data_IF_038065871849
#
_entry.id   IF_038065871849
#
_cell.length_a   1.000
_cell.length_b   1.000
_cell.length_c   1.000
_cell.angle_alpha   90.00
_cell.angle_beta   90.00
_cell.angle_gamma   90.00
#
_symmetry.space_group_name_H-M   'P 1'
#
loop_
_entity.id
_entity.type
_entity.pdbx_description
1 polymer ?
#
# COMPACT_ATOMS: atom_id res chain seq x y z
N UNK A 1 -48.71 -41.18 -13.03
CA UNK A 1 -48.00 -40.03 -13.53
C UNK A 1 -46.97 -40.21 -14.19
N UNK A 2 -46.46 -39.34 -15.31
CA UNK A 2 -45.22 -39.72 -16.03
C UNK A 2 -44.18 -39.04 -14.98
N UNK A 3 -42.91 -39.97 -15.10
CA UNK A 3 -42.28 -39.28 -14.67
C UNK A 3 -40.99 -38.78 -15.60
N UNK A 4 -40.66 -37.51 -15.78
CA UNK A 4 -40.02 -36.60 -16.59
C UNK A 4 -38.42 -36.21 -15.96
N UNK A 5 -37.86 -37.39 -16.74
CA UNK A 5 -36.19 -37.12 -16.56
C UNK A 5 -35.50 -35.69 -16.94
N UNK A 6 -34.32 -35.30 -16.28
CA UNK A 6 -34.04 -33.72 -16.47
C UNK A 6 -33.06 -33.91 -17.80
N UNK A 7 -33.19 -33.18 -18.72
CA UNK A 7 -32.56 -32.55 -19.35
C UNK A 7 -31.05 -32.28 -19.10
N UNK A 8 -29.97 -32.79 -19.57
CA UNK A 8 -28.56 -32.06 -19.56
C UNK A 8 -28.00 -30.67 -20.41
N UNK A 9 -27.77 -29.90 -19.13
CA UNK A 9 -27.55 -28.80 -19.54
C UNK A 9 -26.27 -28.25 -20.69
N UNK A 10 -26.22 -27.82 -21.38
CA UNK A 10 -25.11 -28.02 -22.31
C UNK A 10 -24.29 -26.78 -22.92
N UNK A 11 -24.61 -25.78 -21.40
CA UNK A 11 -24.38 -24.30 -22.03
C UNK A 11 -22.92 -24.23 -21.10
N UNK A 12 -22.02 -25.07 -20.96
CA UNK A 12 -20.96 -25.54 -20.00
C UNK A 12 -19.25 -24.96 -21.35
N UNK A 13 -19.97 -25.51 -22.32
CA UNK A 13 -18.38 -25.77 -23.00
C UNK A 13 -18.24 -24.78 -24.23
N UNK A 14 -18.91 -23.32 -23.77
CA UNK A 14 -18.59 -22.13 -25.04
C UNK A 14 -17.49 -20.95 -24.54
N UNK A 15 -16.65 -21.52 -23.42
CA UNK A 15 -15.98 -19.93 -22.64
C UNK A 15 -14.45 -20.55 -22.45
N UNK A 16 -13.98 -21.38 -23.63
CA UNK A 16 -12.54 -21.61 -23.47
C UNK A 16 -11.69 -21.17 -24.80
N UNK A 17 -12.37 -20.32 -25.35
CA UNK A 17 -11.41 -19.55 -26.61
C UNK A 17 -11.15 -18.18 -27.07
N UNK A 18 -10.95 -17.93 -25.57
CA UNK A 18 -10.08 -16.29 -25.64
C UNK A 18 -8.67 -16.24 -25.34
N UNK A 19 -7.44 -15.51 -25.78
CA UNK A 19 -6.53 -16.28 -25.32
C UNK A 19 -5.93 -15.42 -24.16
N UNK A 20 -5.16 -16.36 -23.42
CA UNK A 20 -5.18 -15.55 -21.76
C UNK A 20 -3.73 -15.54 -21.50
N UNK A 21 -2.62 -15.97 -22.87
CA UNK A 21 -1.76 -15.60 -22.85
C UNK A 21 -0.94 -13.95 -22.55
N UNK A 22 -1.55 -13.26 -23.44
CA UNK A 22 -0.82 -11.80 -23.14
C UNK A 22 -0.87 -11.10 -22.30
N UNK A 23 -2.29 -11.34 -21.08
CA UNK A 23 -2.52 -9.90 -20.63
C UNK A 23 -1.96 -10.71 -19.37
N UNK A 24 -1.21 -12.07 -18.84
CA UNK A 24 -1.12 -13.04 -17.84
C UNK A 24 0.57 -12.55 -17.58
N UNK A 25 1.18 -12.40 -18.87
CA UNK A 25 2.72 -12.06 -19.41
C UNK A 25 3.03 -10.33 -18.34
N UNK A 26 2.06 -9.84 -18.73
CA UNK A 26 2.22 -7.93 -18.03
C UNK A 26 1.92 -8.66 -16.42
N UNK A 27 1.37 -9.03 -16.04
CA UNK A 27 0.91 -9.14 -14.65
C UNK A 27 1.65 -9.62 -13.85
N UNK A 28 2.28 -11.00 -14.33
CA UNK A 28 3.76 -11.79 -14.07
C UNK A 28 4.55 -11.13 -13.53
N UNK A 29 5.38 -10.16 -14.85
CA UNK A 29 6.26 -9.43 -14.76
C UNK A 29 6.35 -8.20 -13.81
N UNK A 30 5.18 -7.40 -13.78
CA UNK A 30 5.22 -6.70 -13.57
C UNK A 30 5.38 -6.97 -11.31
N UNK A 31 4.67 -7.95 -10.79
CA UNK A 31 4.70 -8.38 -9.85
C UNK A 31 6.53 -8.57 -9.05
N UNK A 32 7.03 -9.70 -10.11
CA UNK A 32 8.06 -10.23 -9.78
C UNK A 32 9.70 -8.70 -9.84
N UNK A 33 9.00 -7.29 -10.61
CA UNK A 33 9.72 -6.41 -10.50
C UNK A 33 9.50 -5.77 -8.88
N UNK A 34 8.23 -5.35 -8.10
CA UNK A 34 7.75 -5.09 -7.43
C UNK A 34 8.52 -5.80 -5.90
N UNK A 35 8.53 -7.40 -6.19
CA UNK A 35 9.27 -8.17 -5.34
C UNK A 35 10.81 -8.23 -4.98
N UNK A 36 11.56 -8.12 -6.51
CA UNK A 36 12.91 -7.46 -6.43
C UNK A 36 13.07 -6.53 -5.91
N UNK A 37 12.12 -5.19 -5.92
CA UNK A 37 12.38 -3.96 -4.99
C UNK A 37 11.83 -3.88 -3.62
N UNK A 38 10.64 -4.91 -3.09
CA UNK A 38 11.09 -4.82 -2.03
C UNK A 38 11.77 -5.17 -0.77
N UNK A 39 12.39 -6.39 -1.32
CA UNK A 39 13.29 -6.97 -1.00
C UNK A 39 15.25 -6.06 -1.03
N UNK A 40 15.05 -5.08 -2.35
CA UNK A 40 16.34 -4.53 -2.00
C UNK A 40 15.87 -2.80 -0.97
N UNK A 41 14.88 -2.96 -1.04
CA UNK A 41 14.61 -1.84 0.02
C UNK A 41 14.77 -2.02 1.79
N UNK A 42 14.79 -3.51 1.79
CA UNK A 42 14.90 -4.46 3.28
C UNK A 42 16.75 -4.64 3.12
N UNK A 43 17.56 -4.53 2.50
CA UNK A 43 18.79 -5.21 2.53
C UNK A 43 19.43 -3.83 1.79
N UNK A 44 19.35 -2.48 1.24
CA UNK A 44 20.03 -1.49 1.18
C UNK A 44 20.50 -1.16 2.58
N UNK A 45 20.67 -1.57 3.53
CA UNK A 45 21.52 -0.94 4.19
C UNK A 45 23.36 -0.54 3.84
N UNK A 46 23.61 0.38 3.19
CA UNK A 46 24.67 1.03 2.45
C UNK A 46 25.85 0.48 3.55
N UNK A 47 27.33 0.28 3.20
CA UNK A 47 27.91 -0.35 4.37
C UNK A 47 28.25 1.22 5.43
N UNK A 48 28.32 1.06 6.66
CA UNK A 48 28.45 2.49 7.26
C UNK A 48 29.76 3.09 6.98
N UNK A 49 29.38 4.16 6.90
CA UNK A 49 30.65 5.08 6.66
C UNK A 49 30.87 4.87 8.02
N UNK A 50 32.31 5.10 8.43
CA UNK A 50 32.72 5.16 9.84
C UNK A 50 32.93 6.40 10.33
N UNK A 51 31.25 6.88 11.16
CA UNK A 51 31.75 8.32 12.12
C UNK A 51 31.92 7.52 13.29
N UNK A 52 32.55 7.91 13.72
CA UNK A 52 32.90 7.35 15.12
C UNK A 52 32.18 8.32 15.88
N UNK A 53 30.66 8.25 15.91
CA UNK A 53 29.11 8.37 16.91
C UNK A 53 29.49 7.55 18.29
N UNK A 54 30.07 7.86 18.81
CA UNK A 54 29.45 7.14 20.09
C UNK A 54 28.04 7.08 20.72
N UNK A 55 27.67 8.26 20.48
CA UNK A 55 26.31 8.37 20.85
C UNK A 55 25.29 7.62 19.94
N UNK A 56 25.43 7.78 18.70
CA UNK A 56 24.76 6.31 17.78
C UNK A 56 24.56 5.34 18.20
N UNK A 57 25.52 4.64 18.12
CA UNK A 57 25.98 3.55 19.13
C UNK A 57 25.10 2.98 20.38
N UNK A 58 25.50 4.09 21.48
CA UNK A 58 24.77 4.05 22.03
C UNK A 58 22.81 3.79 21.73
N UNK A 59 22.72 4.91 21.09
CA UNK A 59 21.04 5.17 20.93
C UNK A 59 20.36 3.56 20.02
N UNK A 60 21.30 3.03 19.29
CA UNK A 60 20.87 1.72 18.64
C UNK A 60 20.79 0.85 19.60
N UNK A 61 21.84 0.33 20.63
CA UNK A 61 22.26 -0.41 21.67
C UNK A 61 20.78 -0.40 22.41
N UNK A 62 20.46 0.87 22.76
CA UNK A 62 19.22 1.16 23.95
C UNK A 62 17.62 0.85 23.43
N UNK A 63 17.91 0.83 21.67
CA UNK A 63 16.44 0.54 21.01
C UNK A 63 16.52 -0.90 21.00
N UNK A 64 17.55 -1.58 20.16
CA UNK A 64 17.77 -2.87 20.26
C UNK A 64 16.68 -4.08 21.47
N UNK A 65 17.89 -3.08 22.91
CA UNK A 65 17.55 -3.47 24.57
C UNK A 65 15.97 -3.09 24.77
N UNK A 66 15.39 -2.41 23.70
CA UNK A 66 13.68 -2.29 23.98
C UNK A 66 13.81 -0.80 25.29
N UNK A 67 14.97 -0.44 25.41
CA UNK A 67 15.01 0.96 26.08
C UNK A 67 14.44 2.34 26.05
N UNK A 68 12.99 2.51 25.20
CA UNK A 68 12.91 3.37 24.55
C UNK A 68 13.01 4.23 25.28
N UNK A 69 12.46 4.61 26.23
CA UNK A 69 13.05 6.05 27.46
C UNK A 69 14.23 6.82 27.42
N UNK A 70 15.47 5.78 27.74
CA UNK A 70 16.94 6.27 27.48
C UNK A 70 17.23 6.52 26.29
N UNK A 71 16.68 5.65 25.32
CA UNK A 71 17.12 5.78 23.83
C UNK A 71 16.23 7.14 22.98
N UNK A 72 15.08 7.46 23.40
CA UNK A 72 14.65 8.69 23.65
C UNK A 72 15.35 9.95 23.81
N UNK A 73 15.70 9.73 25.11
CA UNK A 73 16.64 10.87 25.68
C UNK A 73 18.01 11.17 24.80
N UNK A 74 18.46 10.15 24.33
CA UNK A 74 20.13 10.28 23.85
C UNK A 74 19.42 10.63 22.09
N UNK A 75 18.70 10.76 21.73
CA UNK A 75 17.84 11.60 20.64
C UNK A 75 17.52 12.42 20.79
N UNK A 76 16.89 13.04 21.79
CA UNK A 76 16.61 14.46 22.16
C UNK A 76 17.83 15.47 22.20
N UNK A 77 18.72 14.76 22.72
CA UNK A 77 20.10 15.57 23.20
C UNK A 77 20.82 15.40 21.59
N UNK A 78 21.08 14.51 20.53
CA UNK A 78 21.54 14.49 19.67
C UNK A 78 20.71 15.62 18.49
N UNK A 79 19.90 16.01 18.40
CA UNK A 79 18.65 16.74 17.78
C UNK A 79 19.19 18.35 18.48
N UNK A 80 19.00 18.59 19.48
CA UNK A 80 19.50 19.52 20.40
C UNK A 80 20.68 20.06 19.44
N UNK A 81 22.04 19.02 19.46
CA UNK A 81 23.31 19.54 18.95
C UNK A 81 22.91 19.59 17.25
N UNK A 82 22.08 19.20 16.59
CA UNK A 82 22.17 19.16 15.09
C UNK A 82 22.14 20.63 14.89
N UNK A 83 23.37 21.16 14.11
CA UNK A 83 22.93 22.67 13.97
C UNK A 83 22.01 22.94 12.64
N UNK A 84 21.30 24.28 12.36
CA UNK A 84 20.23 24.22 11.77
C UNK A 84 20.12 23.95 10.75
N UNK A 85 21.25 24.32 9.60
CA UNK A 85 21.20 23.20 8.34
C UNK A 85 20.91 21.99 8.23
N UNK A 86 21.45 21.13 9.17
CA UNK A 86 21.26 19.38 8.90
C UNK A 86 19.69 19.15 9.26
N UNK A 87 19.04 19.80 10.04
CA UNK A 87 17.34 19.95 10.91
C UNK A 87 16.39 20.46 9.53
N UNK A 88 17.06 21.53 8.57
CA UNK A 88 15.91 22.25 7.67
C UNK A 88 16.19 20.52 6.25
N UNK A 89 16.94 20.47 6.13
CA UNK A 89 17.52 18.92 5.25
C UNK A 89 16.63 17.94 5.34
N UNK A 90 16.94 17.55 6.78
CA UNK A 90 15.87 16.32 7.26
C UNK A 90 14.28 16.12 7.34
N UNK A 91 14.04 18.08 7.51
CA UNK A 91 12.48 17.99 7.80
C UNK A 91 11.96 17.73 6.60
N UNK A 92 12.93 18.97 5.71
CA UNK A 92 12.19 18.94 4.12
C UNK A 92 12.50 17.66 3.48
N UNK A 93 12.93 16.46 3.52
CA UNK A 93 12.96 15.34 3.28
C UNK A 93 11.93 14.73 3.73
N UNK A 94 12.08 14.20 5.55
CA UNK A 94 10.55 14.13 5.69
C UNK A 94 9.35 14.46 5.47
N UNK A 95 8.86 15.86 5.38
CA UNK A 95 7.78 16.50 4.57
C UNK A 95 7.61 15.96 3.05
N UNK A 96 8.39 15.51 2.58
CA UNK A 96 8.75 14.98 0.88
C UNK A 96 8.37 13.99 0.66
N UNK A 97 8.37 12.87 1.73
CA UNK A 97 8.62 11.72 2.40
C UNK A 97 6.82 11.48 2.12
N UNK A 98 6.43 12.19 2.93
CA UNK A 98 4.94 12.25 3.29
C UNK A 98 4.07 12.91 2.08
N UNK A 99 4.23 13.67 1.65
CA UNK A 99 3.75 14.60 0.94
C UNK A 99 3.63 13.50 -0.63
N UNK A 100 4.08 12.51 -1.04
CA UNK A 100 4.47 11.66 -2.06
C UNK A 100 3.37 10.17 -1.04
N UNK A 101 3.95 10.23 -0.54
CA UNK A 101 3.10 8.76 0.78
C UNK A 101 1.28 9.51 0.88
N UNK A 102 1.23 10.53 0.65
CA UNK A 102 -0.57 10.73 0.62
C UNK A 102 -0.85 10.97 -0.96
N UNK A 103 0.31 11.20 -1.99
CA UNK A 103 -0.21 10.80 -3.50
C UNK A 103 -1.00 8.95 -3.51
N UNK A 104 0.33 8.51 -3.11
CA UNK A 104 0.13 7.12 -2.98
C UNK A 104 -1.21 6.55 -1.90
N UNK A 105 -1.35 6.89 -1.35
CA UNK A 105 -2.95 6.59 -0.13
C UNK A 105 -3.75 7.36 -1.26
N UNK A 106 -4.17 7.88 -1.99
CA UNK A 106 -4.51 9.07 -2.67
C UNK A 106 -5.04 8.68 -3.79
N UNK A 107 -4.14 7.42 -4.73
CA UNK A 107 -4.46 6.72 -5.78
C UNK A 107 -5.00 5.52 -6.15
N UNK A 108 -4.54 4.79 -4.38
CA UNK A 108 -5.12 3.78 -3.90
C UNK A 108 -6.56 3.62 -3.67
N UNK A 109 -7.19 4.99 -3.05
CA UNK A 109 -8.47 4.97 -2.32
C UNK A 109 -9.36 5.00 -3.92
N UNK A 110 -8.66 5.67 -4.80
CA UNK A 110 -8.93 6.27 -6.12
C UNK A 110 -9.18 4.87 -7.24
N UNK A 111 -8.74 3.84 -7.16
CA UNK A 111 -8.54 2.76 -7.68
C UNK A 111 -10.00 1.79 -6.80
N UNK A 112 -9.38 1.99 -5.21
CA UNK A 112 -10.67 1.06 -4.65
C UNK A 112 -12.16 1.73 -5.08
N UNK A 113 -12.34 2.63 -5.16
CA UNK A 113 -13.73 2.99 -5.69
C UNK A 113 -13.88 3.22 -6.84
N UNK A 114 -13.00 2.63 -7.71
CA UNK A 114 -13.30 2.43 -9.14
C UNK A 114 -13.81 0.68 -9.10
N UNK A 115 -13.06 0.45 -8.84
CA UNK A 115 -12.67 -1.31 -8.58
C UNK A 115 -14.64 -1.80 -8.16
N UNK A 116 -14.70 -1.31 -6.93
CA UNK A 116 -16.28 -0.62 -6.46
C UNK A 116 -17.41 -0.78 -7.42
N UNK A 117 -17.12 0.99 -8.28
CA UNK A 117 -17.92 0.72 -9.09
C UNK A 117 -18.24 0.17 -10.29
N UNK A 118 -17.35 -0.33 -10.96
CA UNK A 118 -16.97 -1.85 -12.18
C UNK A 118 -18.24 -3.01 -11.21
N UNK A 119 -17.23 -3.50 -9.65
CA UNK A 119 -18.17 -4.50 -9.58
C UNK A 119 -19.54 -3.86 -9.50
N UNK A 120 -20.56 -3.00 -9.15
CA UNK A 120 -21.46 -2.66 -9.08
C UNK A 120 -22.43 -2.69 -10.27
N UNK A 121 -21.65 -2.07 -11.40
CA UNK A 121 -22.41 -2.22 -13.02
C UNK A 121 -22.20 -3.62 -13.48
N UNK A 122 -21.28 -4.71 -12.86
CA UNK A 122 -20.98 -6.02 -13.71
C UNK A 122 -22.38 -6.41 -13.21
N UNK A 123 -22.44 -6.59 -11.70
CA UNK A 123 -24.09 -6.81 -10.81
C UNK A 123 -25.11 -6.68 -11.48
N UNK A 124 -25.27 -5.35 -11.34
CA UNK A 124 -26.54 -4.47 -12.57
C UNK A 124 -26.72 -5.16 -13.52
N UNK A 125 -25.51 -5.17 -14.86
CA UNK A 125 -25.64 -6.25 -16.02
C UNK A 125 -26.24 -7.54 -15.77
N UNK A 126 -26.17 -8.69 -14.80
CA UNK A 126 -25.96 -9.89 -14.76
C UNK A 126 -27.68 -10.23 -14.01
N UNK A 127 -28.07 -8.55 -12.89
CA UNK A 127 -29.74 -8.85 -12.94
C UNK A 127 -30.43 -8.72 -13.76
N UNK A 128 -29.72 -7.40 -14.72
CA UNK A 128 -30.79 -6.78 -16.14
C UNK A 128 -30.54 -8.42 -17.26
N UNK A 129 -29.65 -9.00 -17.35
CA UNK A 129 -29.91 -9.98 -18.24
C UNK A 129 -30.53 -11.14 -17.83
N UNK A 130 -31.17 -11.26 -16.64
CA UNK A 130 -31.96 -12.22 -16.35
C UNK A 130 -33.66 -12.07 -16.32
N UNK A 131 -33.63 -10.61 -16.77
CA UNK A 131 -35.24 -9.61 -17.16
C UNK A 131 -34.84 -9.45 -18.70
N UNK A 132 -34.60 -10.15 -19.47
CA UNK A 132 -34.75 -10.39 -21.11
C UNK A 132 -34.99 -9.15 -22.15
N UNK A 133 -34.23 -7.88 -21.22
CA UNK A 133 -33.87 -6.60 -21.85
C UNK A 133 -32.97 -5.90 -22.10
N UNK A 134 -32.50 -6.13 -23.44
CA UNK A 134 -31.21 -4.60 -24.03
C UNK A 134 -30.37 -4.04 -22.74
N UNK A 135 -29.55 -5.33 -23.31
CA UNK A 135 -28.25 -3.97 -22.58
C UNK A 135 -27.86 -2.90 -23.14
N UNK A 136 -27.82 -2.06 -21.88
CA UNK A 136 -27.61 -0.37 -22.96
C UNK A 136 -26.09 -0.16 -22.96
N UNK A 137 -26.08 0.13 -24.85
CA UNK A 137 -24.56 0.51 -24.84
C UNK A 137 -24.04 1.71 -23.43
N UNK A 138 -24.77 1.87 -23.02
CA UNK A 138 -24.06 2.89 -21.75
C UNK A 138 -23.67 2.24 -20.94
N UNK A 139 -24.06 0.98 -20.27
CA UNK A 139 -23.32 0.24 -19.20
C UNK A 139 -21.87 0.03 -19.92
N UNK A 140 -22.22 -0.60 -21.07
CA UNK A 140 -20.56 -1.03 -21.70
C UNK A 140 -19.75 -0.10 -21.87
N UNK A 141 -20.28 1.05 -22.14
CA UNK A 141 -19.08 2.30 -22.29
C UNK A 141 -18.70 2.63 -20.47
N UNK A 142 -19.72 2.92 -19.72
CA UNK A 142 -18.98 3.07 -18.31
C UNK A 142 -18.24 1.75 -17.44
N UNK A 143 -18.22 0.73 -18.10
CA UNK A 143 -17.47 -1.11 -17.89
C UNK A 143 -15.95 -0.25 -18.59
N UNK A 144 -16.38 0.18 -19.95
CA UNK A 144 -14.39 0.52 -20.75
C UNK A 144 -14.35 1.71 -19.58
N UNK A 145 -14.95 2.60 -19.58
CA UNK A 145 -14.55 3.95 -18.69
C UNK A 145 -13.56 3.75 -17.22
N UNK A 146 -14.13 2.66 -16.89
CA UNK A 146 -13.88 2.01 -15.29
C UNK A 146 -12.52 1.82 -16.01
N UNK A 147 -12.39 0.15 -16.87
CA UNK A 147 -11.08 -0.18 -17.07
C UNK A 147 -10.28 0.80 -17.42
N UNK A 148 -10.27 1.94 -18.28
CA UNK A 148 -9.07 2.42 -18.84
C UNK A 148 -8.92 3.39 -17.23
N UNK A 149 -9.49 3.93 -16.34
CA UNK A 149 -9.10 4.78 -14.84
C UNK A 149 -8.28 3.79 -14.22
N UNK A 150 -8.88 2.35 -14.40
CA UNK A 150 -8.17 1.47 -13.57
C UNK A 150 -6.78 1.24 -14.24
N UNK A 151 -6.27 1.20 -15.14
CA UNK A 151 -5.45 1.44 -16.25
C UNK A 151 -4.25 2.72 -15.53
N UNK A 152 -4.69 3.71 -15.42
CA UNK A 152 -3.93 4.82 -15.52
C UNK A 152 -4.05 5.03 -13.87
N UNK A 153 -4.94 4.46 -12.98
CA UNK A 153 -4.24 4.73 -11.60
C UNK A 153 -3.53 3.67 -11.55
N UNK A 154 -3.63 2.53 -12.12
CA UNK A 154 -2.36 1.33 -11.76
C UNK A 154 -0.82 1.95 -12.13
N UNK A 155 -1.00 2.60 -13.48
CA UNK A 155 -0.13 3.70 -13.71
C UNK A 155 1.03 4.68 -13.01
N UNK A 156 -0.06 5.68 -12.40
CA UNK A 156 0.24 6.95 -11.33
C UNK A 156 0.99 5.86 -9.76
N UNK A 157 0.46 4.40 -9.87
CA UNK A 157 0.75 3.82 -8.48
C UNK A 157 2.47 3.92 -9.04
N UNK A 158 2.38 3.11 -10.09
CA UNK A 158 3.88 2.51 -10.04
C UNK A 158 5.04 3.80 -10.38
N UNK A 159 4.37 4.89 -11.14
CA UNK A 159 5.14 6.12 -11.19
C UNK A 159 5.53 6.35 -9.33
N UNK A 160 4.08 6.32 -8.84
CA UNK A 160 4.79 6.75 -7.36
C UNK A 160 5.99 5.90 -6.27
N UNK A 161 5.44 4.84 -6.77
CA UNK A 161 6.38 3.66 -5.46
C UNK A 161 7.63 3.57 -6.59
N UNK A 162 8.34 4.21 -7.60
CA UNK A 162 9.50 5.07 -8.08
C UNK A 162 10.09 6.29 -7.61
N UNK A 163 9.11 7.07 -7.72
CA UNK A 163 9.45 8.31 -6.30
C UNK A 163 9.51 7.87 -4.68
N UNK A 164 8.63 7.30 -4.58
CA UNK A 164 9.16 6.68 -3.02
C UNK A 164 10.39 5.87 -2.81
N UNK A 165 10.77 5.06 -3.71
CA UNK A 165 12.26 4.21 -3.74
C UNK A 165 13.25 5.12 -4.21
N UNK A 166 13.19 6.40 -5.03
CA UNK A 166 13.68 6.83 -5.27
C UNK A 166 14.22 8.30 -3.90
N UNK A 167 13.39 8.56 -2.74
CA UNK A 167 13.32 9.24 -1.81
C UNK A 167 13.93 8.35 -0.46
N UNK A 168 13.34 7.46 -0.43
CA UNK A 168 14.20 6.62 0.29
C UNK A 168 15.41 6.25 0.07
N UNK A 169 16.48 6.32 -1.27
CA UNK A 169 17.39 6.30 -1.47
C UNK A 169 18.39 6.89 -1.05
N UNK A 170 17.44 8.31 -1.22
CA UNK A 170 18.10 9.89 -0.88
C UNK A 170 18.03 10.13 0.67
N UNK A 171 18.13 9.34 1.23
CA UNK A 171 17.50 10.00 2.66
C UNK A 171 18.42 10.26 3.54
N UNK A 172 18.34 11.48 4.22
CA UNK A 172 19.31 12.46 4.62
C UNK A 172 19.75 11.49 5.98
N UNK A 173 20.91 11.62 6.74
CA UNK A 173 21.07 10.82 7.80
C UNK A 173 21.51 11.67 9.07
N UNK A 174 20.09 11.52 9.92
CA UNK A 174 20.56 12.42 11.31
C UNK A 174 19.28 12.07 11.86
N UNK A 175 19.10 12.45 13.55
CA UNK A 175 18.37 12.32 14.16
C UNK A 175 16.55 12.38 14.27
N UNK A 176 16.89 13.42 13.09
CA UNK A 176 15.05 13.47 13.09
C UNK A 176 14.49 12.48 12.31
N UNK A 177 15.43 11.99 10.91
CA UNK A 177 15.21 10.93 10.02
C UNK A 177 15.24 9.19 11.11
N UNK A 178 16.19 9.24 11.77
CA UNK A 178 16.15 7.90 12.91
C UNK A 178 14.68 7.81 13.65
N UNK A 179 14.50 8.92 14.18
CA UNK A 179 13.25 9.42 15.06
C UNK A 179 11.50 8.50 13.82
N UNK A 180 11.93 9.29 12.66
CA UNK A 180 10.56 9.25 11.88
C UNK A 180 10.52 7.68 11.37
N UNK A 181 11.69 6.84 10.96
CA UNK A 181 12.21 5.68 11.00
C UNK A 181 11.41 4.76 12.14
N UNK A 182 11.75 5.13 13.57
CA UNK A 182 11.61 4.34 14.91
C UNK A 182 9.92 4.74 14.55
N UNK A 183 8.87 5.15 14.81
CA UNK A 183 7.69 5.65 14.39
C UNK A 183 6.95 4.68 13.58
N UNK A 184 8.07 4.61 12.35
CA UNK A 184 7.43 3.79 11.49
C UNK A 184 7.55 2.21 11.45
N UNK A 185 8.58 1.67 12.01
CA UNK A 185 8.73 0.89 12.44
C UNK A 185 8.07 0.26 13.91
N UNK A 186 8.12 0.66 14.76
CA UNK A 186 7.19 0.61 16.21
C UNK A 186 5.90 -0.19 15.85
N UNK A 187 5.86 -1.68 15.72
CA UNK A 187 4.26 -2.51 15.57
C UNK A 187 3.50 -2.25 16.99
N UNK A 188 2.55 -1.80 17.18
CA UNK A 188 1.43 -1.81 18.33
C UNK A 188 0.87 -3.15 18.09
N UNK A 189 -0.96 -2.77 18.93
CA UNK A 189 -1.27 -3.89 19.09
C UNK A 189 -2.43 -3.90 17.29
N UNK A 190 -2.22 -5.27 17.01
CA UNK A 190 -3.09 -5.35 15.64
C UNK A 190 -1.71 -5.22 14.96
N UNK A 191 -0.68 -4.92 15.03
CA UNK A 191 0.36 -4.84 13.92
C UNK A 191 0.40 -3.67 12.97
N UNK A 192 -0.24 -2.88 13.30
CA UNK A 192 0.36 -1.19 13.00
C UNK A 192 1.14 -0.51 13.55
N UNK A 193 1.80 0.32 12.56
CA UNK A 193 2.93 1.28 12.97
C UNK A 193 2.50 2.37 14.16
N UNK A 194 3.23 2.51 15.00
CA UNK A 194 2.98 4.07 15.72
C UNK A 194 3.00 5.07 15.12
N UNK A 195 3.09 5.44 13.85
CA UNK A 195 2.87 6.33 13.36
C UNK A 195 1.09 6.47 12.61
N UNK A 196 0.98 4.99 12.08
CA UNK A 196 -0.27 5.36 11.29
C UNK A 196 -1.34 5.50 12.52
N UNK A 197 -1.41 5.08 14.14
CA UNK A 197 -1.99 5.50 15.11
C UNK A 197 -2.08 7.29 14.95
N UNK A 198 -1.25 7.94 15.50
CA UNK A 198 -1.23 8.99 15.65
C UNK A 198 -2.05 9.99 14.13
N UNK A 199 -1.34 9.25 13.14
CA UNK A 199 -2.49 9.88 11.99
C UNK A 199 -3.97 9.56 11.68
N UNK A 200 -4.46 8.44 12.59
CA UNK A 200 -5.39 8.20 12.34
C UNK A 200 -6.17 9.32 13.36
N UNK A 201 -5.72 9.26 14.33
CA UNK A 201 -5.62 10.10 15.47
C UNK A 201 -6.00 11.79 14.80
N UNK A 202 -5.38 12.19 14.29
CA UNK A 202 -5.00 13.29 13.96
C UNK A 202 -6.21 13.67 12.46
N UNK A 203 -6.40 12.85 11.80
CA UNK A 203 -7.49 12.26 10.71
C UNK A 203 -8.72 12.50 11.29
N UNK A 204 -9.19 11.52 12.66
CA UNK A 204 -10.34 11.51 13.02
C UNK A 204 -10.71 12.79 13.81
N UNK A 205 -9.98 13.88 14.46
CA UNK A 205 -9.54 15.22 15.36
C UNK A 205 -10.24 16.04 14.36
N UNK A 206 -9.51 15.80 12.82
CA UNK A 206 -10.09 16.89 11.83
C UNK A 206 -11.31 16.38 10.86
N UNK A 207 -12.25 15.41 11.35
CA UNK A 207 -13.65 15.02 11.39
C UNK A 207 -13.28 14.40 9.52
N UNK A 208 -12.24 13.63 9.22
CA UNK A 208 -11.65 12.67 8.18
C UNK A 208 -12.32 11.73 8.06
N UNK A 209 -12.19 10.43 7.68
CA UNK A 209 -12.97 9.13 7.57
C UNK A 209 -12.38 8.12 8.76
N UNK A 210 -11.41 8.38 9.49
CA UNK A 210 -11.12 8.13 10.79
C UNK A 210 -11.85 8.13 11.98
N UNK A 211 -12.92 9.28 11.66
CA UNK A 211 -13.94 9.90 12.88
C UNK A 211 -15.26 8.79 12.64
N UNK A 212 -14.94 8.45 11.42
CA UNK A 212 -16.61 7.41 10.91
C UNK A 212 -15.93 5.32 11.52
N UNK A 213 -17.45 5.27 11.60
CA UNK A 213 -16.81 3.69 11.41
C UNK A 213 -17.16 2.82 10.51
N UNK A 214 -16.69 3.77 9.27
CA UNK A 214 -16.60 2.89 8.13
C UNK A 214 -15.49 2.07 7.75
N UNK A 215 -14.90 2.28 8.94
CA UNK A 215 -13.44 0.73 8.69
C UNK A 215 -12.73 1.52 7.26
N UNK A 216 -12.55 2.42 6.41
CA UNK A 216 -11.84 2.38 4.98
C UNK A 216 -10.30 2.95 5.39
N UNK A 217 -9.92 3.49 6.71
CA UNK A 217 -8.53 3.76 6.76
C UNK A 217 -7.99 2.68 7.85
N UNK A 218 -8.60 1.73 8.63
CA UNK A 218 -8.33 0.33 9.11
C UNK A 218 -8.41 -0.70 8.51
N UNK A 219 -9.04 -0.41 7.41
CA UNK A 219 -8.95 -1.53 6.27
C UNK A 219 -7.79 -1.23 5.49
N UNK A 220 -6.99 -2.17 5.87
CA UNK A 220 -5.54 -2.43 5.88
C UNK A 220 -5.51 -2.07 3.99
N UNK A 221 -4.47 -0.95 3.33
CA UNK A 221 -4.43 -1.38 1.73
C UNK A 221 -3.45 -2.46 1.85
N UNK A 222 -3.50 -3.63 2.55
CA UNK A 222 -3.09 -4.98 2.05
C UNK A 222 -3.15 -5.03 1.24
N UNK A 223 -4.16 -4.62 0.17
CA UNK A 223 -3.99 -5.47 -1.24
C UNK A 223 -3.13 -5.38 -1.79
N UNK A 224 -2.38 -3.83 -1.50
CA UNK A 224 -1.43 -3.21 -2.10
C UNK A 224 -0.27 -3.15 -1.66
N UNK A 225 -0.11 -3.23 -0.18
CA UNK A 225 0.86 -3.51 0.75
C UNK A 225 1.15 -4.96 0.81
N UNK A 226 0.91 -5.68 0.64
CA UNK A 226 0.90 -7.31 0.46
C UNK A 226 0.97 -7.65 -0.76
N UNK A 227 2.33 -8.09 -0.96
CA UNK A 227 2.88 -8.58 -2.13
C UNK A 227 2.33 -10.13 -1.07
N UNK A 228 1.54 -10.92 -2.10
CA UNK A 228 1.20 -12.08 -1.30
C UNK A 228 2.45 -12.70 -1.34
N UNK A 229 2.87 -12.28 -0.16
CA UNK A 229 3.92 -14.14 0.30
C UNK A 229 3.37 -14.57 1.25
N UNK A 230 2.52 -15.42 0.18
CA UNK A 230 2.14 -16.86 1.07
C UNK A 230 1.15 -17.33 2.04
N UNK A 231 0.12 -17.72 2.00
CA UNK A 231 -0.41 -18.38 2.95
C UNK A 231 0.17 -19.95 1.99
N UNK A 232 1.30 -20.50 2.34
CA UNK A 232 1.36 -21.97 2.51
C UNK A 232 0.39 -22.32 3.62
N UNK A 233 0.08 -22.86 3.30
CA UNK A 233 -1.33 -24.22 3.81
C UNK A 233 -0.45 -25.06 4.89
N UNK A 234 -0.30 -24.70 6.19
CA UNK A 234 0.06 -25.97 7.24
C UNK A 234 -1.16 -26.79 7.51
N UNK A 235 -0.97 -27.35 6.25
CA UNK A 235 -1.85 -28.98 7.03
C UNK A 235 -0.55 -29.85 7.50
N UNK A 236 -1.10 -30.11 8.40
CA UNK A 236 -0.72 -31.19 9.25
C UNK A 236 -1.37 -31.29 10.47
#
# INVERSE_FOLDING_TARGET
MPVIDPVPDKSLELASSLPKSHTLIYHLNSEKLLYQQSKSLSYHQSPPKKTNNKSKMLEEFLDRSHWHIPASFVRGFNKFFTGPFGREEELEWIKKYEDEELVGIATLQKKIRIEQRKKSLLLLQQLHEKSASEKSNNDQEELEKCERELLQARQEYWLHQQALSKLAREAPKGPWIREWELLRSIRKEHGMPLAWWEESKRCALSGGCCSRLCGCCEQPLRTYFRTKCWQIQDEH
#
